data_IF_110776281310
#
_entry.id   IF_110776281310
#
_cell.length_a   1.000
_cell.length_b   1.000
_cell.length_c   1.000
_cell.angle_alpha   90.00
_cell.angle_beta   90.00
_cell.angle_gamma   90.00
#
_symmetry.space_group_name_H-M   'P 1'
#
loop_
_entity.id
_entity.type
_entity.pdbx_description
1 polymer ?
#
# COMPACT_ATOMS: atom_id res chain seq x y z
N UNK A 1 -43.26 5.54 -2.52
CA UNK A 1 -42.44 6.00 -1.67
C UNK A 1 -41.38 5.71 -1.43
N UNK A 2 -41.30 4.27 -1.47
CA UNK A 2 -40.33 2.87 -0.72
C UNK A 2 -39.72 2.43 -2.15
N UNK A 3 -39.60 3.03 -3.60
CA UNK A 3 -38.60 2.81 -4.57
C UNK A 3 -37.16 3.47 -4.32
N UNK A 4 -37.37 4.89 -4.05
CA UNK A 4 -36.33 5.76 -4.07
C UNK A 4 -35.45 5.25 -2.51
N UNK A 5 -36.05 5.05 -1.71
CA UNK A 5 -34.65 4.35 -0.63
C UNK A 5 -34.37 2.73 -1.29
N UNK A 6 -34.92 1.99 -1.96
CA UNK A 6 -34.03 0.74 -2.12
C UNK A 6 -33.12 0.82 -3.28
N UNK A 7 -33.08 2.17 -3.97
CA UNK A 7 -32.31 2.55 -5.15
C UNK A 7 -31.21 3.32 -4.56
N UNK A 8 -30.92 3.96 -3.72
CA UNK A 8 -30.60 4.64 -2.49
C UNK A 8 -29.68 3.51 -1.82
N UNK A 9 -30.26 2.58 -1.27
CA UNK A 9 -29.46 1.58 -0.42
C UNK A 9 -28.50 0.72 -1.61
N UNK A 10 -29.23 0.43 -2.89
CA UNK A 10 -28.07 -0.38 -3.86
C UNK A 10 -26.99 0.59 -4.38
N UNK A 11 -27.13 1.65 -4.37
CA UNK A 11 -25.88 2.82 -4.85
C UNK A 11 -25.07 2.67 -3.57
N UNK A 12 -25.30 2.60 -3.00
CA UNK A 12 -24.44 2.83 -1.61
C UNK A 12 -23.55 1.49 -1.41
N UNK A 13 -24.50 0.16 -1.61
CA UNK A 13 -24.15 -0.98 -1.72
C UNK A 13 -22.61 -1.17 -2.87
N UNK A 14 -22.71 -0.50 -3.79
CA UNK A 14 -22.08 -0.57 -5.05
C UNK A 14 -20.86 0.14 -4.81
N UNK A 15 -20.85 1.38 -4.21
CA UNK A 15 -19.82 1.92 -3.52
C UNK A 15 -19.34 1.72 -2.72
N UNK A 16 -20.11 0.96 -1.24
CA UNK A 16 -19.00 0.01 -0.50
C UNK A 16 -18.61 -1.00 -1.05
N UNK A 17 -18.60 -1.75 -1.96
CA UNK A 17 -17.83 -3.05 -2.83
C UNK A 17 -16.67 -2.40 -3.43
N UNK A 18 -16.91 -1.44 -4.23
CA UNK A 18 -15.62 -0.64 -4.96
C UNK A 18 -14.87 -0.16 -3.68
N UNK A 19 -15.33 0.39 -2.68
CA UNK A 19 -13.98 0.61 -2.23
C UNK A 19 -13.81 -0.17 -1.16
N UNK A 20 -14.01 -1.25 -0.68
CA UNK A 20 -13.28 -2.56 -0.46
C UNK A 20 -12.77 -2.89 -1.64
N UNK A 21 -13.38 -3.16 -3.09
CA UNK A 21 -12.46 -3.61 -3.70
C UNK A 21 -11.08 -2.72 -3.99
N UNK A 22 -10.86 -1.59 -3.86
CA UNK A 22 -9.77 -0.58 -4.10
C UNK A 22 -9.17 -1.02 -2.55
N UNK A 23 -9.65 -1.04 -1.53
CA UNK A 23 -8.87 -1.49 -0.32
C UNK A 23 -7.97 -2.71 -0.20
N UNK A 24 -8.82 -3.63 -0.65
CA UNK A 24 -8.26 -5.39 -0.57
C UNK A 24 -7.40 -5.78 -1.56
N UNK A 25 -7.35 -5.06 -2.49
CA UNK A 25 -6.39 -5.11 -3.95
C UNK A 25 -5.11 -4.43 -3.53
N UNK A 26 -4.31 -5.66 -3.00
CA UNK A 26 -3.26 -6.00 -2.99
C UNK A 26 -2.11 -5.22 -3.89
N UNK A 27 -2.35 -4.11 -4.48
CA UNK A 27 -1.42 -3.90 -5.72
C UNK A 27 -0.09 -3.81 -5.34
N UNK A 28 0.99 -4.58 -6.01
CA UNK A 28 2.77 -4.02 -5.70
C UNK A 28 3.11 -2.54 -6.05
N UNK A 29 2.50 -1.71 -6.77
CA UNK A 29 2.74 -0.85 -6.62
C UNK A 29 2.57 -0.05 -4.99
N UNK A 30 1.24 -0.35 -4.27
CA UNK A 30 1.73 0.08 -3.08
C UNK A 30 2.79 -0.07 -2.35
N UNK A 31 3.06 -1.51 -2.26
CA UNK A 31 4.53 -1.69 -1.85
C UNK A 31 5.34 -1.39 -2.08
N UNK A 32 5.31 -1.29 -3.47
CA UNK A 32 6.79 -0.22 -4.27
C UNK A 32 6.90 1.04 -3.59
N UNK A 33 5.78 1.70 -3.44
CA UNK A 33 6.16 3.21 -2.95
C UNK A 33 6.17 3.35 -1.64
N UNK A 34 5.78 2.27 -0.69
CA UNK A 34 6.16 2.11 0.47
C UNK A 34 7.91 2.10 0.32
N UNK A 35 8.55 1.01 -0.04
CA UNK A 35 9.70 0.85 -0.57
C UNK A 35 10.41 1.70 -0.53
N UNK A 36 10.07 2.83 -1.87
CA UNK A 36 11.19 3.89 -2.03
C UNK A 36 10.87 4.83 -0.93
N UNK A 37 9.85 5.30 -0.03
CA UNK A 37 9.96 6.23 1.09
C UNK A 37 10.98 5.36 2.09
N UNK A 38 11.12 3.78 2.71
CA UNK A 38 12.13 3.61 3.49
C UNK A 38 13.33 3.72 2.76
N UNK A 39 13.52 3.49 1.57
CA UNK A 39 14.92 3.77 1.08
C UNK A 39 15.67 5.08 1.23
N UNK A 40 14.06 6.25 0.72
CA UNK A 40 14.93 7.69 1.24
C UNK A 40 15.06 8.34 2.30
N UNK A 41 14.59 7.24 3.58
CA UNK A 41 14.74 7.85 5.23
C UNK A 41 16.34 6.96 5.07
N UNK A 42 16.53 5.66 4.91
CA UNK A 42 17.96 5.11 4.67
C UNK A 42 18.93 6.09 4.55
N UNK A 43 18.59 6.99 3.05
CA UNK A 43 19.66 7.87 2.63
C UNK A 43 19.70 8.69 3.71
N UNK A 44 18.64 9.59 4.18
CA UNK A 44 18.92 10.56 4.87
C UNK A 44 20.03 10.33 6.26
N UNK A 45 19.20 8.76 7.10
CA UNK A 45 19.72 8.36 7.84
C UNK A 45 21.90 8.43 7.52
N UNK A 46 21.81 7.39 6.48
CA UNK A 46 22.90 7.28 6.33
C UNK A 46 23.91 8.50 6.03
N UNK A 47 23.36 9.58 5.66
CA UNK A 47 24.15 10.91 5.28
C UNK A 47 24.16 11.90 6.42
N UNK A 48 23.71 11.63 7.60
CA UNK A 48 23.97 12.26 8.49
C UNK A 48 24.88 11.25 9.77
N UNK A 49 25.13 10.31 9.28
CA UNK A 49 25.57 9.45 10.22
C UNK A 49 25.23 8.12 11.00
N UNK A 50 24.16 7.99 10.99
CA UNK A 50 23.02 7.46 11.76
C UNK A 50 23.13 5.49 10.99
N UNK A 51 23.98 5.07 10.61
CA UNK A 51 24.17 3.66 9.86
C UNK A 51 23.49 2.71 10.03
N UNK A 52 22.86 2.49 11.65
CA UNK A 52 22.16 1.39 12.10
C UNK A 52 20.71 1.93 11.73
N UNK A 53 20.13 2.77 11.75
CA UNK A 53 19.23 3.09 11.57
C UNK A 53 18.86 3.38 9.72
N UNK A 54 19.97 3.58 9.52
CA UNK A 54 19.99 3.88 7.79
C UNK A 54 19.51 2.30 7.16
N UNK A 55 20.40 1.36 7.97
CA UNK A 55 20.30 -0.26 8.09
C UNK A 55 18.50 -0.42 8.12
N UNK A 56 18.09 -0.39 9.19
CA UNK A 56 16.72 -0.82 9.51
C UNK A 56 15.93 0.08 8.14
N UNK A 57 15.87 1.05 8.08
CA UNK A 57 15.24 1.34 6.33
C UNK A 57 15.10 0.92 5.32
N UNK A 58 16.80 0.41 4.96
CA UNK A 58 17.24 0.00 3.61
C UNK A 58 16.32 -1.49 4.08
N UNK A 59 16.47 -2.30 5.06
CA UNK A 59 16.09 -3.40 5.23
C UNK A 59 14.38 -3.60 5.25
N UNK A 60 13.91 -2.43 5.47
CA UNK A 60 12.37 -1.96 5.56
C UNK A 60 12.05 -2.15 4.05
N UNK A 61 12.47 -1.14 3.42
CA UNK A 61 12.45 -1.29 2.00
C UNK A 61 12.77 -2.17 1.31
N UNK A 62 13.86 -3.71 1.41
CA UNK A 62 13.70 -4.11 0.64
C UNK A 62 12.61 -5.66 1.34
N UNK A 63 12.22 -5.48 2.17
CA UNK A 63 11.11 -6.30 3.09
C UNK A 63 9.50 -5.50 1.85
N UNK A 64 9.42 -4.58 1.72
CA UNK A 64 8.53 -4.13 1.01
C UNK A 64 8.76 -4.14 -0.56
N UNK A 65 9.52 -4.73 -1.23
CA UNK A 65 10.11 -5.08 -2.14
C UNK A 65 9.85 -6.53 -2.61
N UNK A 66 10.13 -6.94 -1.80
CA UNK A 66 9.57 -8.87 -1.44
C UNK A 66 8.42 -8.72 -1.86
N UNK A 67 7.74 -8.33 -0.74
CA UNK A 67 6.22 -8.36 -1.25
C UNK A 67 5.67 -7.76 -2.15
N UNK A 68 6.08 -7.00 -2.92
CA UNK A 68 5.28 -6.61 -4.29
C UNK A 68 5.78 -7.45 -4.89
N UNK A 69 6.81 -8.04 -5.31
CA UNK A 69 7.14 -9.39 -6.34
C UNK A 69 6.46 -10.60 -5.74
N UNK A 70 5.74 -10.52 -4.50
CA UNK A 70 5.14 -12.10 -4.06
C UNK A 70 3.71 -11.61 -4.97
N UNK A 71 3.19 -10.37 -4.63
CA UNK A 71 2.03 -10.03 -5.26
C UNK A 71 1.83 -9.95 -6.80
N UNK A 72 3.14 -9.89 -7.15
CA UNK A 72 3.24 -10.15 -9.00
C UNK A 72 3.44 -10.99 -9.50
N UNK A 73 3.95 -11.70 -8.66
CA UNK A 73 3.72 -13.40 -9.25
C UNK A 73 2.82 -14.36 -8.70
N UNK A 74 1.79 -13.73 -7.97
CA UNK A 74 0.53 -14.44 -7.94
C UNK A 74 -0.67 -14.22 -8.74
N UNK A 75 -0.66 -12.97 -9.65
CA UNK A 75 -1.62 -12.66 -10.59
C UNK A 75 -1.20 -12.87 -11.98
#
# INVERSE_FOLDING_TARGET
>A
MVLWRTVGIIVAIIILIVILYKVTRKTPEKHLSKARKAHKLGEKYFNIGEDDLARDYYQEAEKHRKKAEEIDNVV
#
